data_IF_069809296204
#
_entry.id   IF_069809296204
#
_cell.length_a   1.000
_cell.length_b   1.000
_cell.length_c   1.000
_cell.angle_alpha   90.00
_cell.angle_beta   90.00
_cell.angle_gamma   90.00
#
_symmetry.space_group_name_H-M   'P 1'
#
loop_
_entity.id
_entity.type
_entity.pdbx_description
1 polymer ?
#
# COMPACT_ATOMS: atom_id res chain seq x y z
N UNK A 1 21.13 27.88 19.21
CA UNK A 1 20.50 27.30 17.93
C UNK A 1 20.39 25.66 18.73
N UNK A 2 19.12 24.94 19.36
CA UNK A 2 19.43 23.13 19.81
C UNK A 2 19.86 22.45 18.11
N UNK A 3 20.65 21.56 18.49
CA UNK A 3 21.47 21.19 17.60
C UNK A 3 20.54 19.79 16.98
N UNK A 4 20.13 19.21 15.84
CA UNK A 4 19.17 18.58 15.04
C UNK A 4 19.24 17.23 15.65
N UNK A 5 18.36 17.17 16.30
CA UNK A 5 17.46 15.47 16.82
C UNK A 5 16.61 14.80 16.05
N UNK A 6 16.47 13.96 16.27
CA UNK A 6 15.64 13.08 15.42
C UNK A 6 14.62 13.21 15.63
N UNK A 7 13.63 13.78 15.92
CA UNK A 7 12.39 14.45 15.83
C UNK A 7 12.14 16.12 14.63
N UNK A 8 13.56 16.47 14.85
CA UNK A 8 13.75 17.90 14.02
C UNK A 8 14.31 17.52 12.67
N UNK A 9 14.51 16.32 12.26
CA UNK A 9 15.04 15.61 11.41
C UNK A 9 13.57 15.02 10.19
N UNK A 10 12.72 15.24 10.98
CA UNK A 10 11.37 14.14 9.74
C UNK A 10 11.02 15.13 9.09
N UNK A 11 11.34 14.63 7.58
CA UNK A 11 10.34 15.13 7.23
C UNK A 11 8.85 15.60 6.71
N UNK A 12 7.95 16.80 6.67
CA UNK A 12 6.94 17.13 6.37
C UNK A 12 6.37 15.92 5.17
N UNK A 13 5.13 16.20 5.78
CA UNK A 13 3.99 15.50 4.67
C UNK A 13 3.96 15.83 2.58
N UNK A 14 4.00 14.73 2.40
CA UNK A 14 4.06 15.23 0.61
C UNK A 14 2.52 15.97 0.33
N UNK A 15 2.89 17.27 -0.20
CA UNK A 15 2.18 18.02 -1.29
C UNK A 15 1.71 17.39 -2.50
N UNK A 16 2.39 16.07 -2.95
CA UNK A 16 1.37 15.89 -4.14
C UNK A 16 0.18 14.44 -3.61
N UNK A 17 -0.62 14.75 -4.67
CA UNK A 17 -1.57 13.48 -4.84
C UNK A 17 -0.94 11.61 -4.67
N UNK A 18 -1.73 11.24 -3.31
CA UNK A 18 -1.12 9.40 -3.92
C UNK A 18 -1.26 8.89 -4.79
N UNK A 19 -0.16 8.18 -5.29
CA UNK A 19 -0.41 7.31 -5.97
C UNK A 19 -0.66 5.59 -5.75
N UNK A 20 -1.50 5.27 -6.66
CA UNK A 20 -1.97 3.76 -6.61
C UNK A 20 -1.00 2.91 -7.16
N UNK A 21 -0.68 2.16 -7.06
CA UNK A 21 0.62 1.46 -7.37
C UNK A 21 0.05 -0.43 -6.75
N UNK A 22 0.07 -1.10 -7.09
CA UNK A 22 -0.11 -2.59 -7.23
C UNK A 22 0.65 -3.39 -6.56
N UNK A 23 0.45 -4.09 -5.14
CA UNK A 23 1.25 -4.29 -3.87
C UNK A 23 1.96 -5.64 -4.60
N UNK A 24 1.29 -6.02 -5.54
CA UNK A 24 2.26 -7.60 -6.33
C UNK A 24 2.91 -6.86 -7.00
N UNK A 25 2.63 -6.11 -8.40
CA UNK A 25 3.81 -5.42 -9.39
C UNK A 25 4.13 -5.08 -9.45
N UNK A 26 4.07 -3.88 -9.06
CA UNK A 26 4.31 -2.61 -8.88
C UNK A 26 3.80 -1.64 -9.77
N UNK A 27 2.90 -1.99 -10.75
CA UNK A 27 2.56 -1.49 -11.79
C UNK A 27 1.35 -0.03 -11.27
N UNK A 28 0.89 0.50 -11.91
CA UNK A 28 -0.45 1.38 -11.78
C UNK A 28 -1.80 0.46 -11.11
N UNK A 29 -2.02 0.59 -10.03
CA UNK A 29 -3.17 -0.31 -9.64
C UNK A 29 -4.69 0.08 -10.45
N UNK A 30 -5.41 -0.52 -11.17
CA UNK A 30 -6.84 0.16 -11.82
C UNK A 30 -8.20 -0.40 -10.40
N UNK A 31 -7.56 -1.36 -9.44
CA UNK A 31 -8.57 -2.26 -8.77
C UNK A 31 -8.24 -2.18 -7.39
N UNK A 32 -9.00 -2.47 -6.55
CA UNK A 32 -8.53 -2.66 -5.20
C UNK A 32 -9.79 -3.88 -4.49
N UNK A 33 -8.56 -4.87 -3.46
CA UNK A 33 -8.84 -5.88 -3.20
C UNK A 33 -10.65 -5.39 -2.08
N UNK A 34 -11.66 -6.18 -2.80
CA UNK A 34 -12.92 -5.91 -2.42
C UNK A 34 -13.22 -7.28 -1.67
N UNK A 35 -12.31 -8.18 -1.66
CA UNK A 35 -12.51 -9.54 -1.12
C UNK A 35 -12.50 -9.78 0.43
N UNK A 36 -11.66 -8.47 1.15
CA UNK A 36 -11.09 -8.31 2.11
C UNK A 36 -11.16 -6.70 2.82
N UNK A 37 -11.89 -6.24 3.64
CA UNK A 37 -11.65 -4.71 3.67
C UNK A 37 -10.85 -4.25 4.46
N UNK A 38 -9.79 -5.09 5.47
CA UNK A 38 -9.03 -4.95 6.44
C UNK A 38 -7.45 -4.81 5.38
N UNK A 39 -7.72 -5.87 3.91
CA UNK A 39 -6.35 -5.53 3.19
C UNK A 39 -6.74 -4.44 2.58
N UNK A 40 -7.65 -3.72 1.49
CA UNK A 40 -7.24 -2.16 1.25
C UNK A 40 -6.32 -2.18 0.06
N UNK A 41 -5.68 -3.59 -0.45
CA UNK A 41 -4.59 -3.63 -1.11
C UNK A 41 -4.88 -3.78 -2.50
N UNK A 42 -4.17 -2.75 -2.84
CA UNK A 42 -4.39 -2.33 -4.85
C UNK A 42 -3.82 -3.39 -5.81
N UNK A 43 -4.24 -3.62 -7.10
CA UNK A 43 -4.08 -4.60 -8.12
C UNK A 43 -3.95 -4.40 -8.99
N UNK A 44 -3.12 -4.61 -10.24
CA UNK A 44 -2.84 -4.22 -11.47
C UNK A 44 -4.00 -5.26 -12.62
N UNK A 45 -4.08 -6.52 -11.88
CA UNK A 45 -4.52 -7.85 -13.03
C UNK A 45 -5.71 -8.71 -11.80
N UNK A 46 -6.18 -9.81 -12.80
CA UNK A 46 -6.50 -10.64 -11.75
C UNK A 46 -5.45 -11.50 -11.61
N UNK A 47 -4.81 -11.38 -12.23
CA UNK A 47 -3.69 -12.86 -11.83
C UNK A 47 -2.46 -12.13 -10.49
N UNK A 48 -2.95 -10.69 -10.30
CA UNK A 48 -2.25 -10.29 -9.30
C UNK A 48 -3.34 -10.60 -8.24
N UNK A 49 -4.54 -10.38 -8.15
CA UNK A 49 -5.58 -11.12 -7.43
C UNK A 49 -5.57 -11.98 -6.93
N UNK A 50 -5.34 -12.88 -7.82
CA UNK A 50 -4.79 -14.48 -7.22
C UNK A 50 -3.07 -14.43 -6.61
N UNK A 51 -2.53 -14.27 -6.77
CA UNK A 51 -1.23 -13.46 -5.69
C UNK A 51 -1.36 -13.12 -4.91
N UNK A 52 -2.41 -12.29 -4.47
CA UNK A 52 -2.65 -11.72 -3.43
C UNK A 52 -3.42 -12.26 -2.51
N UNK A 53 -4.39 -12.86 -2.73
CA UNK A 53 -5.31 -13.87 -2.67
C UNK A 53 -4.78 -14.87 -1.61
N UNK A 54 -3.72 -15.54 -2.12
CA UNK A 54 -2.76 -16.71 -2.04
C UNK A 54 -1.86 -16.45 -0.98
N UNK A 55 -0.88 -15.42 -1.03
CA UNK A 55 0.10 -14.72 -0.29
C UNK A 55 -0.11 -13.44 0.68
N UNK A 56 -0.92 -13.10 0.58
CA UNK A 56 -0.71 -11.69 1.36
C UNK A 56 -2.47 -10.93 1.71
N UNK A 57 -3.33 -11.92 1.15
CA UNK A 57 -4.85 -11.19 1.78
C UNK A 57 -5.09 -11.22 3.02
N UNK A 58 -5.38 -10.35 4.19
CA UNK A 58 -5.24 -10.84 5.51
C UNK A 58 -6.64 -11.10 5.53
N UNK A 59 -7.74 -11.55 5.33
CA UNK A 59 -8.69 -11.90 5.12
C UNK A 59 -8.67 -12.94 6.26
N UNK A 60 -7.97 -13.69 6.88
CA UNK A 60 -7.86 -14.90 7.93
C UNK A 60 -6.95 -14.19 8.90
N UNK A 61 -6.21 -13.07 9.06
CA UNK A 61 -5.37 -12.56 10.23
C UNK A 61 -6.29 -11.65 10.82
N UNK A 62 -6.53 -12.21 11.90
CA UNK A 62 -7.34 -11.49 13.25
C UNK A 62 -6.74 -10.55 13.33
#
# INVERSE_FOLDING_TARGET
AEAPNYVSACAAPSRLPQRHFCAVCGFPSAYTCLTCVTCGARYCSSRCLGTHQDTRCLKWTV
#
